data_IF_088312379285
#
_entry.id   IF_088312379285
#
_cell.length_a   1.000
_cell.length_b   1.000
_cell.length_c   1.000
_cell.angle_alpha   90.00
_cell.angle_beta   90.00
_cell.angle_gamma   90.00
#
_symmetry.space_group_name_H-M   'P 1'
#
loop_
_entity.id
_entity.type
_entity.pdbx_description
1 polymer ?
#
# COMPACT_ATOMS: atom_id res chain seq x y z
N UNK A 1 -77.14 -18.21 1.57
CA UNK A 1 -76.24 -18.18 0.50
C UNK A 1 -74.94 -17.80 1.07
N UNK A 2 -74.02 -18.34 2.09
CA UNK A 2 -72.95 -17.10 2.49
C UNK A 2 -71.83 -17.30 2.13
N UNK A 3 -71.24 -16.96 1.01
CA UNK A 3 -69.98 -16.86 0.53
C UNK A 3 -69.00 -16.09 1.74
N UNK A 4 -67.72 -16.82 2.69
CA UNK A 4 -67.09 -16.04 3.36
C UNK A 4 -65.66 -16.33 2.43
N UNK A 5 -65.38 -14.94 2.39
CA UNK A 5 -64.63 -14.16 2.05
C UNK A 5 -63.19 -14.59 2.94
N UNK A 6 -61.96 -15.49 2.12
CA UNK A 6 -60.66 -15.56 3.06
C UNK A 6 -59.88 -14.55 2.61
N UNK A 7 -59.41 -13.43 3.08
CA UNK A 7 -58.04 -12.71 3.33
C UNK A 7 -57.04 -13.30 4.17
N UNK A 8 -56.06 -13.28 3.01
CA UNK A 8 -54.79 -13.52 2.78
C UNK A 8 -53.83 -12.70 3.59
N UNK A 9 -53.75 -12.54 4.63
CA UNK A 9 -52.29 -12.08 5.22
C UNK A 9 -51.18 -12.24 4.76
N UNK A 10 -50.78 -11.57 3.28
CA UNK A 10 -49.21 -12.18 3.14
C UNK A 10 -48.08 -11.04 4.38
N UNK A 11 -47.34 -11.71 4.62
CA UNK A 11 -46.52 -11.07 5.50
C UNK A 11 -45.04 -11.12 4.66
N UNK A 12 -44.89 -9.60 4.30
CA UNK A 12 -43.50 -9.25 3.49
C UNK A 12 -42.92 -9.58 4.20
N UNK A 13 -41.64 -10.21 4.22
CA UNK A 13 -40.25 -10.10 5.29
C UNK A 13 -39.48 -9.06 4.54
N UNK A 14 -39.11 -7.96 4.94
CA UNK A 14 -38.36 -7.07 4.67
C UNK A 14 -37.05 -7.39 4.59
N UNK A 15 -36.02 -7.57 4.08
CA UNK A 15 -34.95 -8.13 4.47
C UNK A 15 -33.90 -6.84 4.10
N UNK A 16 -33.81 -6.65 5.46
CA UNK A 16 -32.77 -5.09 5.66
C UNK A 16 -31.13 -5.36 5.44
N UNK A 17 -31.20 -4.74 4.04
CA UNK A 17 -29.49 -4.91 3.48
C UNK A 17 -28.93 -3.77 4.41
N UNK A 18 -27.93 -4.56 5.10
CA UNK A 18 -27.18 -3.32 6.16
C UNK A 18 -25.41 -3.38 5.11
N UNK A 19 -25.50 -1.92 4.04
CA UNK A 19 -24.63 -1.33 3.62
C UNK A 19 -23.31 -1.33 4.54
N UNK A 20 -22.69 -2.18 4.69
CA UNK A 20 -21.34 -1.80 5.56
C UNK A 20 -20.48 -0.89 4.99
N UNK A 21 -20.33 0.35 5.87
CA UNK A 21 -19.46 1.14 5.04
C UNK A 21 -18.10 0.69 5.25
N UNK A 22 -17.44 0.64 4.27
CA UNK A 22 -16.22 0.23 4.23
C UNK A 22 -15.61 1.50 4.60
N UNK A 23 -14.33 1.11 5.93
CA UNK A 23 -13.71 2.10 6.36
C UNK A 23 -11.97 2.36 6.28
N UNK A 24 -11.61 3.36 5.87
CA UNK A 24 -10.15 3.20 5.50
C UNK A 24 -9.47 3.08 6.82
N UNK A 25 -8.00 2.08 6.39
CA UNK A 25 -7.51 1.50 7.72
C UNK A 25 -6.55 2.58 7.87
N UNK A 26 -6.29 3.34 9.17
CA UNK A 26 -5.61 4.51 9.70
C UNK A 26 -4.02 3.51 9.53
N UNK A 27 -2.71 4.80 9.08
CA UNK A 27 -1.25 4.29 9.50
C UNK A 27 -1.60 4.77 11.13
N UNK A 28 -1.18 3.50 12.09
CA UNK A 28 -0.70 3.62 13.65
C UNK A 28 0.89 2.91 13.99
N UNK A 29 1.15 4.06 14.69
CA UNK A 29 2.34 3.90 15.20
C UNK A 29 3.69 4.40 14.44
N UNK A 30 2.92 5.19 13.35
CA UNK A 30 3.98 5.84 12.83
C UNK A 30 4.71 7.24 13.79
N UNK A 31 6.09 7.11 14.45
CA UNK A 31 6.21 8.68 15.00
C UNK A 31 7.15 9.40 14.21
N UNK A 32 7.88 9.16 13.28
CA UNK A 32 8.50 10.09 12.20
C UNK A 32 8.36 9.89 11.12
N UNK A 33 7.67 10.59 9.97
CA UNK A 33 6.98 10.69 8.82
C UNK A 33 7.42 12.47 8.18
N UNK A 34 8.82 12.20 7.80
CA UNK A 34 9.10 13.48 7.02
C UNK A 34 9.25 13.48 5.66
N UNK A 35 9.11 14.45 4.90
CA UNK A 35 9.08 14.44 3.57
C UNK A 35 10.75 15.05 3.41
N UNK A 36 11.76 14.52 2.72
CA UNK A 36 13.12 15.19 2.61
C UNK A 36 13.35 16.31 1.30
N UNK A 37 12.36 15.87 0.45
CA UNK A 37 12.65 16.31 -0.34
C UNK A 37 11.65 16.39 -1.59
N UNK A 38 10.99 17.32 -2.10
CA UNK A 38 9.97 16.99 -3.72
C UNK A 38 10.81 17.99 -4.68
N UNK A 39 10.90 17.00 -5.83
CA UNK A 39 11.64 17.51 -7.01
C UNK A 39 10.44 17.07 -8.06
N UNK A 40 10.36 18.53 -8.70
CA UNK A 40 9.14 17.83 -10.32
C UNK A 40 10.11 17.76 -11.38
N UNK A 41 9.58 17.02 -12.29
CA UNK A 41 10.44 17.03 -13.73
C UNK A 41 9.33 17.29 -14.61
N UNK A 42 9.32 18.26 -14.98
CA UNK A 42 8.04 19.17 -16.33
C UNK A 42 7.98 17.94 -17.51
N UNK A 43 8.48 17.34 -17.74
CA UNK A 43 8.63 16.67 -19.31
C UNK A 43 8.89 15.31 -18.37
N UNK A 44 8.69 14.45 -19.88
CA UNK A 44 8.40 13.09 -19.63
C UNK A 44 10.05 12.53 -19.05
N UNK A 45 10.21 11.69 -18.10
CA UNK A 45 11.50 10.70 -17.66
C UNK A 45 11.22 10.07 -18.64
N UNK A 46 12.48 9.31 -19.18
CA UNK A 46 12.63 8.45 -20.47
C UNK A 46 14.21 8.11 -19.98
N UNK A 47 14.60 6.81 -19.44
CA UNK A 47 15.27 6.88 -19.07
C UNK A 47 15.80 5.62 -19.44
N UNK A 48 17.07 4.46 -19.94
CA UNK A 48 17.48 3.49 -20.24
C UNK A 48 18.61 3.24 -19.77
N UNK A 49 18.94 1.98 -18.62
CA UNK A 49 20.33 2.07 -18.47
C UNK A 49 20.56 0.65 -18.90
N UNK A 50 21.41 -0.23 -19.44
CA UNK A 50 22.07 -1.47 -19.66
C UNK A 50 23.41 -1.41 -19.46
N UNK A 51 23.48 -2.51 -18.72
CA UNK A 51 24.88 -2.29 -18.09
C UNK A 51 25.50 -3.65 -18.14
N UNK A 52 26.62 -3.93 -19.73
CA UNK A 52 27.08 -5.39 -19.53
C UNK A 52 28.59 -6.07 -18.37
N UNK A 53 27.89 -6.84 -17.49
CA UNK A 53 28.82 -7.29 -16.13
C UNK A 53 29.90 -8.15 -16.30
N UNK A 54 30.96 -8.07 -16.41
CA UNK A 54 32.10 -9.03 -16.88
C UNK A 54 32.03 -10.08 -15.91
N UNK A 55 32.12 -11.14 -16.06
CA UNK A 55 32.10 -12.46 -15.02
C UNK A 55 30.55 -12.73 -14.19
N UNK A 56 29.34 -11.78 -14.85
CA UNK A 56 27.98 -12.18 -14.07
C UNK A 56 27.39 -13.10 -15.21
N UNK A 57 26.25 -13.73 -14.84
CA UNK A 57 25.65 -14.18 -15.85
C UNK A 57 24.37 -13.94 -16.70
N UNK A 58 24.32 -12.77 -16.11
CA UNK A 58 23.15 -11.94 -16.44
C UNK A 58 23.66 -10.45 -16.55
N UNK A 59 23.18 -9.62 -17.25
CA UNK A 59 23.65 -8.07 -17.52
C UNK A 59 22.28 -7.39 -16.90
N UNK A 60 23.06 -6.44 -16.53
CA UNK A 60 22.11 -5.40 -15.80
C UNK A 60 20.80 -4.44 -16.53
N UNK A 61 19.93 -4.72 -16.62
CA UNK A 61 19.15 -3.66 -17.47
C UNK A 61 18.08 -3.24 -16.52
N UNK A 62 18.02 -1.47 -17.07
CA UNK A 62 16.95 -0.73 -16.35
C UNK A 62 16.30 0.04 -17.26
N UNK A 63 14.58 0.44 -16.74
CA UNK A 63 13.86 1.22 -17.59
C UNK A 63 13.18 2.13 -16.81
N UNK A 64 13.21 3.22 -16.56
CA UNK A 64 12.48 4.34 -15.88
C UNK A 64 11.66 5.57 -17.33
N UNK A 65 10.33 5.11 -17.31
CA UNK A 65 9.34 5.89 -18.01
C UNK A 65 8.51 6.50 -17.57
N UNK A 66 8.07 8.05 -17.31
CA UNK A 66 6.70 8.81 -17.30
C UNK A 66 6.20 9.21 -18.48
N UNK A 67 4.92 9.19 -18.05
CA UNK A 67 4.20 10.13 -19.23
C UNK A 67 3.74 11.49 -18.44
N UNK A 68 4.08 12.23 -19.09
CA UNK A 68 3.58 14.35 -18.54
C UNK A 68 4.50 14.54 -17.09
N UNK A 69 4.28 15.17 -16.71
CA UNK A 69 5.22 15.75 -15.60
C UNK A 69 4.97 14.70 -14.35
N UNK A 70 6.15 14.94 -13.55
CA UNK A 70 6.10 14.12 -12.68
C UNK A 70 6.45 14.44 -11.27
N UNK A 71 6.12 14.57 -10.23
CA UNK A 71 7.04 14.63 -8.83
C UNK A 71 7.93 13.67 -8.38
N UNK A 72 9.05 13.77 -7.60
CA UNK A 72 9.60 12.60 -7.30
C UNK A 72 9.88 13.02 -5.65
N UNK A 73 9.23 12.51 -4.80
CA UNK A 73 9.37 12.48 -3.49
C UNK A 73 10.45 11.25 -3.12
N UNK A 74 11.10 12.21 -2.02
CA UNK A 74 11.85 11.32 -1.08
C UNK A 74 11.04 11.87 0.38
N UNK A 75 11.18 10.69 1.06
CA UNK A 75 10.69 10.14 2.71
C UNK A 75 11.36 9.54 3.52
N UNK A 76 11.02 9.75 4.70
CA UNK A 76 11.76 8.84 6.14
C UNK A 76 10.41 8.80 6.58
N UNK A 77 10.38 7.42 7.41
CA UNK A 77 9.34 6.72 7.84
C UNK A 77 9.73 6.28 9.41
N UNK A 78 9.40 6.13 10.19
CA UNK A 78 9.65 5.44 11.23
C UNK A 78 8.50 4.82 11.96
N UNK A 79 8.30 3.72 12.22
CA UNK A 79 7.37 3.33 12.76
C UNK A 79 7.56 1.98 14.28
N UNK A 80 6.93 2.44 15.53
CA UNK A 80 7.15 1.73 16.29
C UNK A 80 7.04 -0.09 16.40
N UNK A 81 7.45 -0.76 17.14
CA UNK A 81 6.66 -2.32 17.46
C UNK A 81 5.29 -1.99 17.83
N UNK A 82 4.65 -3.18 16.41
CA UNK A 82 3.24 -3.16 16.07
C UNK A 82 2.17 -2.24 15.21
N UNK A 83 3.35 -1.35 14.70
CA UNK A 83 2.52 -0.20 13.56
C UNK A 83 2.63 -0.94 12.46
N UNK A 84 1.59 0.27 11.60
CA UNK A 84 1.02 -0.88 10.68
C UNK A 84 0.99 0.99 9.08
N UNK A 85 1.16 1.04 8.48
CA UNK A 85 0.77 1.30 7.48
C UNK A 85 -0.90 1.94 7.33
N UNK A 86 -0.88 0.86 7.60
CA UNK A 86 -2.83 0.51 6.89
C UNK A 86 -2.69 -0.03 5.43
N UNK A 87 -4.16 -0.37 4.84
CA UNK A 87 -4.31 -0.60 4.14
C UNK A 87 -4.41 0.51 2.97
N UNK A 88 -3.48 0.34 1.93
CA UNK A 88 -3.33 1.52 0.79
C UNK A 88 -2.72 1.38 -0.30
N UNK A 89 -2.60 1.90 -1.22
CA UNK A 89 -2.74 2.18 -2.63
C UNK A 89 -1.83 3.13 -2.78
N UNK A 90 -0.98 3.01 -4.46
CA UNK A 90 -0.25 4.67 -4.53
C UNK A 90 -0.37 4.44 -6.12
N UNK A 91 -0.83 5.71 -6.54
CA UNK A 91 -1.00 5.74 -8.12
C UNK A 91 0.25 6.06 -8.70
N UNK A 92 1.75 5.71 -8.40
CA UNK A 92 2.50 5.61 -9.05
C UNK A 92 3.78 4.57 -8.71
N UNK A 93 4.86 4.82 -8.95
CA UNK A 93 5.87 4.00 -8.44
C UNK A 93 6.23 4.06 -7.49
N UNK A 94 6.58 3.17 -6.09
CA UNK A 94 7.36 3.38 -5.18
C UNK A 94 8.58 2.38 -5.00
N UNK A 95 9.78 2.98 -4.64
CA UNK A 95 10.58 2.19 -4.17
C UNK A 95 11.21 2.84 -2.86
N UNK A 96 11.70 1.47 -2.31
CA UNK A 96 11.48 1.24 -0.55
C UNK A 96 12.74 0.56 0.02
N UNK A 97 13.32 0.65 0.62
CA UNK A 97 13.98 0.29 1.72
C UNK A 97 14.08 0.25 3.10
N UNK A 98 14.59 -0.46 3.67
CA UNK A 98 14.91 -0.77 5.00
C UNK A 98 16.39 -0.41 5.61
N UNK A 99 16.27 0.46 6.25
CA UNK A 99 17.58 1.23 6.74
C UNK A 99 18.06 -0.14 7.71
N UNK A 100 19.75 0.03 7.62
CA UNK A 100 20.56 -0.62 7.98
C UNK A 100 20.18 -0.85 9.86
N UNK A 101 19.34 -0.03 10.43
CA UNK A 101 19.00 0.22 11.70
C UNK A 101 17.50 -0.41 11.53
N UNK A 102 16.92 -1.06 10.83
CA UNK A 102 15.47 -1.35 10.83
C UNK A 102 15.51 -2.48 11.91
N UNK A 103 14.57 -2.44 12.34
CA UNK A 103 13.78 -3.99 12.29
C UNK A 103 13.34 -4.46 11.44
N UNK A 104 12.88 -6.48 11.17
CA UNK A 104 12.41 -6.57 10.12
C UNK A 104 10.66 -6.24 9.83
N UNK A 105 9.94 -6.33 8.49
CA UNK A 105 8.49 -5.98 8.63
C UNK A 105 7.69 -7.05 7.92
N UNK A 106 6.35 -6.75 8.26
CA UNK A 106 5.35 -7.75 7.30
C UNK A 106 4.70 -7.11 6.26
N UNK A 107 4.87 -7.45 4.86
CA UNK A 107 4.42 -6.89 3.64
C UNK A 107 3.19 -7.81 3.97
N UNK A 108 1.66 -7.32 3.66
CA UNK A 108 0.95 -8.32 3.07
C UNK A 108 0.31 -7.27 1.76
N UNK A 109 0.50 -8.02 1.04
CA UNK A 109 -0.54 -7.92 -0.30
C UNK A 109 -2.31 -7.93 -0.53
N UNK A 110 -3.02 -8.19 -0.97
CA UNK A 110 -4.53 -7.88 -1.09
C UNK A 110 -5.63 -8.71 -1.00
N UNK A 111 -4.72 -10.03 -1.29
CA UNK A 111 -4.91 -11.51 -0.77
C UNK A 111 -4.38 -11.97 0.50
N UNK A 112 -3.58 -10.80 1.53
CA UNK A 112 -3.15 -11.06 2.77
C UNK A 112 -1.68 -12.05 2.40
N UNK A 113 -1.32 -12.65 1.37
CA UNK A 113 0.24 -13.17 0.87
C UNK A 113 0.70 -12.43 2.29
N UNK A 114 1.77 -12.79 2.70
CA UNK A 114 2.94 -12.34 3.57
C UNK A 114 4.31 -12.44 3.13
N UNK A 115 4.96 -11.64 2.81
CA UNK A 115 6.21 -11.42 2.80
C UNK A 115 7.21 -10.37 4.43
N UNK A 116 8.34 -10.70 4.01
CA UNK A 116 8.94 -10.78 5.57
C UNK A 116 10.53 -9.75 4.46
N UNK A 117 10.47 -8.14 4.85
CA UNK A 117 11.40 -7.60 4.26
C UNK A 117 12.40 -7.31 6.31
N UNK A 118 13.93 -7.56 5.68
CA UNK A 118 14.83 -7.32 6.89
C UNK A 118 15.94 -5.49 5.89
N UNK A 119 16.63 -5.48 7.26
CA UNK A 119 17.48 -4.29 7.11
C UNK A 119 17.89 -4.48 5.96
N UNK A 120 18.18 -3.73 5.06
CA UNK A 120 19.09 -3.62 3.78
C UNK A 120 18.38 -3.67 2.97
N UNK A 121 17.20 -4.77 2.63
CA UNK A 121 16.30 -5.25 1.95
C UNK A 121 15.63 -3.77 0.88
N UNK A 122 15.22 -4.48 -0.40
CA UNK A 122 14.68 -3.30 -1.30
C UNK A 122 13.46 -3.78 -1.84
N UNK A 123 12.37 -3.05 -2.34
CA UNK A 123 11.50 -3.60 -2.93
C UNK A 123 10.56 -2.50 -3.73
N UNK A 124 9.35 -2.63 -4.32
CA UNK A 124 8.41 -2.19 -4.91
C UNK A 124 6.92 -1.54 -4.12
N UNK A 125 6.34 -1.05 -4.51
CA UNK A 125 5.26 -1.03 -4.24
C UNK A 125 4.37 0.03 -5.41
N UNK A 126 3.18 0.00 -5.78
CA UNK A 126 2.20 0.73 -6.73
C UNK A 126 0.98 0.80 -6.60
N UNK A 127 -0.05 0.14 -7.75
CA UNK A 127 -1.40 0.66 -7.85
C UNK A 127 -2.06 -0.38 -6.74
N UNK A 128 -1.42 -1.89 -6.47
CA UNK A 128 -1.81 -2.56 -5.78
C UNK A 128 -1.97 -2.46 -4.22
N UNK A 129 -3.20 -3.09 -4.04
CA UNK A 129 -3.52 -2.67 -2.35
C UNK A 129 -2.53 -3.63 -2.01
N UNK A 130 -2.21 -2.92 -0.47
CA UNK A 130 -1.07 -4.01 0.17
C UNK A 130 -1.31 -2.98 1.80
N UNK A 131 -0.26 -3.69 2.78
CA UNK A 131 -0.46 -3.07 4.32
C UNK A 131 1.34 -3.38 4.78
N UNK A 132 1.98 -2.72 5.57
CA UNK A 132 2.92 -3.39 6.38
C UNK A 132 2.63 -3.02 7.95
N UNK A 133 3.23 -3.80 8.42
CA UNK A 133 3.12 -3.81 10.05
C UNK A 133 4.46 -4.35 10.06
N UNK A 134 4.68 -3.38 11.24
CA UNK A 134 6.24 -3.82 12.21
C UNK A 134 5.70 -5.03 13.30
N UNK A 135 6.56 -5.81 12.41
CA UNK A 135 5.70 -7.33 13.62
C UNK A 135 7.59 -7.44 14.64
N UNK A 136 8.30 -6.45 14.21
CA UNK A 136 9.73 -6.78 14.97
C UNK A 136 9.30 -6.32 16.66
N UNK A 137 10.48 -6.17 17.37
CA UNK A 137 10.75 -5.93 18.90
C UNK A 137 11.87 -4.21 18.74
N UNK A 138 11.98 -3.83 17.52
CA UNK A 138 12.63 -2.45 17.30
C UNK A 138 11.75 -1.89 15.95
N UNK A 139 12.25 -0.88 16.12
CA UNK A 139 11.60 0.31 15.62
C UNK A 139 11.20 0.01 13.60
N UNK A 140 10.94 0.14 12.55
CA UNK A 140 11.28 -0.11 11.66
C UNK A 140 11.27 0.96 10.97
N UNK A 141 12.31 1.54 9.90
CA UNK A 141 12.79 2.73 9.71
C UNK A 141 12.85 2.24 7.68
N UNK A 142 11.94 3.24 7.36
CA UNK A 142 11.91 3.41 5.56
C UNK A 142 12.26 4.49 5.32
N UNK A 143 13.20 3.80 4.47
CA UNK A 143 13.64 5.31 3.15
C UNK A 143 12.64 5.02 1.88
N UNK A 144 12.05 5.51 1.60
CA UNK A 144 11.16 6.07 0.14
C UNK A 144 11.22 7.02 -0.59
N UNK A 145 11.13 6.39 -2.17
CA UNK A 145 11.40 7.61 -3.00
C UNK A 145 10.32 6.93 -3.94
N UNK A 146 9.22 7.63 -4.11
CA UNK A 146 8.10 7.84 -4.75
C UNK A 146 8.10 8.60 -6.03
N UNK A 147 7.52 8.01 -7.17
CA UNK A 147 7.50 8.74 -8.85
C UNK A 147 5.85 8.48 -9.02
N UNK A 148 5.26 9.87 -9.19
CA UNK A 148 3.82 10.01 -9.34
C UNK A 148 3.44 11.19 -9.82
N UNK A 149 2.76 11.07 -10.79
CA UNK A 149 2.11 12.50 -11.26
C UNK A 149 2.10 13.41 -10.84
N UNK A 150 2.43 14.75 -11.59
CA UNK A 150 2.15 16.07 -10.87
C UNK A 150 0.65 16.59 -10.13
N UNK A 151 0.86 17.19 -9.01
CA UNK A 151 -0.23 17.10 -8.64
C UNK A 151 -1.24 16.29 -7.99
N UNK A 152 -1.02 15.04 -7.98
CA UNK A 152 -1.17 13.92 -7.04
C UNK A 152 -1.17 13.58 -6.37
N UNK A 153 -2.35 12.65 -5.30
CA UNK A 153 -2.00 12.44 -4.03
C UNK A 153 -0.98 11.22 -4.16
N UNK A 154 -0.12 11.15 -3.28
CA UNK A 154 1.48 9.75 -3.59
C UNK A 154 0.40 9.04 -2.74
N UNK A 155 -0.37 8.62 -2.46
CA UNK A 155 -1.39 7.56 -0.99
C UNK A 155 -2.45 7.66 -1.49
N UNK A 156 -3.34 6.46 -1.39
CA UNK A 156 -4.77 6.50 -1.52
C UNK A 156 -5.29 5.41 -0.21
N UNK A 157 -5.78 5.33 0.80
CA UNK A 157 -6.39 4.67 1.86
C UNK A 157 -7.57 4.00 1.40
N UNK A 158 -7.20 2.84 2.23
CA UNK A 158 -7.96 1.37 1.50
C UNK A 158 -8.90 0.88 2.54
N UNK A 159 -9.89 0.40 2.39
CA UNK A 159 -10.65 -0.50 3.45
C UNK A 159 -9.61 -1.84 3.53
N UNK A 160 -9.60 -2.66 4.53
CA UNK A 160 -9.22 -3.68 4.82
C UNK A 160 -9.92 -4.74 3.91
N UNK A 161 -8.98 -5.78 3.62
CA UNK A 161 -9.65 -6.55 2.48
C UNK A 161 -10.32 -8.00 3.81
N UNK A 162 -11.07 -8.61 2.98
CA UNK A 162 -12.01 -9.24 4.04
C UNK A 162 -11.47 -10.45 4.90
N UNK A 163 -9.88 -10.78 4.08
CA UNK A 163 -8.50 -11.88 4.77
C UNK A 163 -8.37 -10.95 5.88
N UNK A 164 -7.95 -9.84 6.17
CA UNK A 164 -7.34 -9.18 6.96
C UNK A 164 -7.87 -9.28 8.05
N UNK A 165 -8.81 -8.96 8.45
CA UNK A 165 -10.01 -9.43 9.62
C UNK A 165 -9.39 -10.78 10.21
N UNK A 166 -9.07 -11.84 9.97
CA UNK A 166 -8.72 -12.96 10.16
C UNK A 166 -7.38 -12.97 10.86
N UNK A 167 -6.51 -12.25 10.31
CA UNK A 167 -5.51 -11.83 10.92
C UNK A 167 -5.14 -10.91 11.48
N UNK A 168 -5.53 -9.98 11.85
CA UNK A 168 -5.77 -8.78 12.95
C UNK A 168 -5.20 -7.71 12.33
N UNK A 169 -5.28 -7.51 10.94
CA UNK A 169 -5.04 -6.34 10.19
C UNK A 169 -5.54 -5.61 9.68
N UNK A 170 -5.82 -4.59 10.97
CA UNK A 170 -7.19 -3.91 10.44
C UNK A 170 -7.12 -2.22 11.97
#
# INVERSE_FOLDING_TARGET
>A
MNRKTKVLLGSALAASITVGLAVATPTIGAWYNVILSTGTAERDINTHAHLVLPGMDEDFSAVLVTEGASNIIQQEIKFSPGGTTGWHKHPGIVLLTLAADSGPIDWYDARCGRTVYKAGDSWTEGTKLHDVVNRGSIDAHFLVTYIVAKDVNKRTDEAAPRCAHALGLM
#
